data_IF_072542029472
#
_entry.id   IF_072542029472
#
_cell.length_a   1.000
_cell.length_b   1.000
_cell.length_c   1.000
_cell.angle_alpha   90.00
_cell.angle_beta   90.00
_cell.angle_gamma   90.00
#
_symmetry.space_group_name_H-M   'P 1'
#
loop_
_entity.id
_entity.type
_entity.pdbx_description
1 polymer ?
#
# COMPACT_ATOMS: atom_id res chain seq x y z
N UNK A 1 -19.96 35.17 -37.39
CA UNK A 1 -19.94 33.88 -36.69
C UNK A 1 -18.51 33.61 -35.84
N UNK A 2 -17.34 34.19 -36.88
CA UNK A 2 -16.05 33.76 -36.41
C UNK A 2 -16.09 33.65 -34.81
N UNK A 3 -16.21 34.93 -34.22
CA UNK A 3 -16.59 35.53 -33.11
C UNK A 3 -17.12 34.15 -31.75
N UNK A 4 -18.09 33.87 -32.36
CA UNK A 4 -18.65 32.53 -31.53
C UNK A 4 -17.90 31.75 -31.80
N UNK A 5 -17.51 30.91 -32.70
CA UNK A 5 -16.41 29.89 -32.37
C UNK A 5 -15.50 30.10 -31.68
N UNK A 6 -14.44 31.10 -31.26
CA UNK A 6 -13.57 31.47 -30.19
C UNK A 6 -14.20 31.41 -29.24
N UNK A 7 -15.55 32.08 -28.94
CA UNK A 7 -15.97 31.88 -27.28
C UNK A 7 -15.80 30.34 -27.26
N UNK A 8 -16.44 29.58 -27.97
CA UNK A 8 -16.72 27.97 -27.10
C UNK A 8 -15.19 27.22 -27.02
N UNK A 9 -14.35 27.82 -28.07
CA UNK A 9 -13.03 27.08 -27.98
C UNK A 9 -12.34 27.76 -25.92
N UNK A 10 -12.30 28.76 -26.41
CA UNK A 10 -11.98 29.18 -25.61
C UNK A 10 -12.35 28.75 -23.67
N UNK A 11 -13.88 28.48 -24.33
CA UNK A 11 -14.25 28.15 -22.84
C UNK A 11 -14.14 26.54 -22.34
N UNK A 12 -14.03 25.87 -23.55
CA UNK A 12 -13.82 24.31 -23.97
C UNK A 12 -12.50 24.38 -23.44
N UNK A 13 -11.60 24.86 -23.73
CA UNK A 13 -9.48 25.11 -23.12
C UNK A 13 -9.86 25.58 -21.53
N UNK A 14 -10.86 26.03 -21.11
CA UNK A 14 -11.60 26.65 -19.61
C UNK A 14 -11.77 25.59 -18.71
N UNK A 15 -12.59 24.91 -19.38
CA UNK A 15 -12.96 23.68 -18.70
C UNK A 15 -11.77 22.60 -18.70
N UNK A 16 -11.51 22.27 -19.70
CA UNK A 16 -9.81 21.31 -19.55
C UNK A 16 -8.95 21.89 -18.84
N UNK A 17 -8.56 22.90 -17.99
CA UNK A 17 -7.55 23.32 -17.38
C UNK A 17 -8.25 23.52 -16.04
N UNK A 18 -9.59 24.06 -16.34
CA UNK A 18 -9.77 24.18 -14.28
C UNK A 18 -10.43 23.50 -13.56
N UNK A 19 -10.47 22.21 -14.22
CA UNK A 19 -11.16 21.09 -13.36
C UNK A 19 -9.63 20.28 -13.26
N UNK A 20 -8.79 20.18 -11.91
CA UNK A 20 -8.10 19.31 -11.88
C UNK A 20 -8.83 18.37 -11.87
N UNK A 21 -8.34 17.48 -12.55
CA UNK A 21 -8.84 15.90 -12.26
C UNK A 21 -7.56 15.58 -10.55
N UNK A 22 -8.86 16.37 -9.65
CA UNK A 22 -8.11 15.41 -8.47
C UNK A 22 -8.64 14.23 -8.45
N UNK A 23 -7.15 13.59 -8.96
CA UNK A 23 -6.95 12.28 -8.66
C UNK A 23 -6.89 12.67 -6.64
N UNK A 24 -8.22 11.91 -6.42
CA UNK A 24 -8.49 11.70 -4.95
C UNK A 24 -7.13 10.59 -4.64
N UNK A 25 -6.15 11.17 -3.65
CA UNK A 25 -5.66 10.03 -2.64
C UNK A 25 -6.17 9.01 -2.27
N UNK A 26 -5.79 8.01 -2.42
CA UNK A 26 -6.30 6.84 -1.85
C UNK A 26 -7.21 7.09 -0.33
N UNK A 27 -8.56 6.58 -0.26
CA UNK A 27 -8.94 6.61 1.05
C UNK A 27 -9.44 5.40 1.26
N UNK A 28 -10.39 4.82 2.40
CA UNK A 28 -10.64 3.83 2.96
C UNK A 28 -11.82 3.59 1.79
N UNK A 29 -12.33 4.17 1.41
CA UNK A 29 -13.83 4.42 0.39
C UNK A 29 -13.09 3.92 -0.71
N UNK A 30 -11.89 4.81 -0.88
CA UNK A 30 -11.46 4.47 -2.60
C UNK A 30 -9.63 4.24 -2.43
N UNK A 31 -9.65 2.99 -1.85
CA UNK A 31 -7.99 2.39 -1.85
C UNK A 31 -8.11 1.75 -3.54
N UNK A 32 -6.40 2.46 -3.35
CA UNK A 32 -5.42 1.27 -4.66
C UNK A 32 -5.80 0.01 -4.54
N UNK A 33 -5.18 -0.79 -3.84
CA UNK A 33 -5.35 -1.93 -3.55
C UNK A 33 -7.07 -2.61 -2.75
N UNK A 34 -7.76 -3.62 -3.54
CA UNK A 34 -9.08 -4.25 -2.64
C UNK A 34 -8.56 -5.74 -3.12
N UNK A 35 -9.30 -6.52 -1.94
CA UNK A 35 -9.30 -7.81 -2.14
C UNK A 35 -11.13 -7.75 -1.97
N UNK A 36 -11.32 -8.96 -2.64
CA UNK A 36 -12.72 -9.05 -2.72
C UNK A 36 -13.33 -10.51 -2.52
N UNK A 37 -11.94 -11.49 -2.51
CA UNK A 37 -12.36 -12.95 -2.31
C UNK A 37 -12.17 -13.34 -0.82
N UNK A 38 -11.34 -12.61 0.22
CA UNK A 38 -10.63 -13.17 1.21
C UNK A 38 -9.90 -14.27 1.73
N UNK A 39 -9.01 -14.70 0.88
CA UNK A 39 -8.40 -15.59 -0.14
C UNK A 39 -7.86 -16.26 0.83
N UNK A 40 -7.61 -15.86 1.80
CA UNK A 40 -6.02 -16.35 2.34
C UNK A 40 -5.52 -17.80 2.25
N UNK A 41 -4.21 -18.05 1.49
CA UNK A 41 -3.96 -19.21 0.82
C UNK A 41 -2.66 -20.00 1.77
N UNK A 42 -2.65 -21.18 1.84
CA UNK A 42 -1.30 -22.20 2.13
C UNK A 42 -1.47 -23.38 3.15
N UNK A 43 -0.20 -23.94 2.98
CA UNK A 43 -0.43 -25.48 2.93
C UNK A 43 -1.43 -25.94 4.75
N UNK A 44 -0.56 -24.69 5.65
CA UNK A 44 -1.41 -25.25 6.99
C UNK A 44 -2.29 -24.52 7.23
N UNK A 45 -3.24 -23.63 6.27
CA UNK A 45 -4.10 -22.55 6.86
C UNK A 45 -5.46 -23.41 7.10
N UNK A 46 -5.42 -24.71 6.41
CA UNK A 46 -7.18 -25.81 7.26
C UNK A 46 -6.61 -25.77 8.40
N UNK A 47 -5.58 -25.82 9.21
CA UNK A 47 -5.18 -25.89 10.54
C UNK A 47 -4.75 -25.17 11.29
N UNK A 48 -4.87 -23.49 10.66
CA UNK A 48 -4.44 -22.55 11.89
C UNK A 48 -5.87 -22.57 12.04
N UNK A 49 -6.09 -21.82 13.54
CA UNK A 49 -7.08 -21.61 14.12
C UNK A 49 -7.82 -20.23 13.19
N UNK A 50 -9.02 -20.17 12.89
CA UNK A 50 -9.78 -18.92 12.33
C UNK A 50 -9.44 -17.61 12.32
N UNK A 51 -9.01 -17.30 13.74
CA UNK A 51 -8.45 -15.89 13.80
C UNK A 51 -7.17 -15.57 13.93
N UNK A 52 -6.33 -16.56 12.91
CA UNK A 52 -4.87 -16.05 12.76
C UNK A 52 -4.94 -15.92 11.18
N UNK A 53 -6.51 -16.61 10.41
CA UNK A 53 -6.15 -16.39 9.16
C UNK A 53 -7.00 -14.93 8.90
N UNK A 54 -8.18 -14.55 9.60
CA UNK A 54 -8.23 -13.36 9.23
C UNK A 54 -6.99 -12.24 9.85
N UNK A 55 -5.87 -12.32 10.52
CA UNK A 55 -5.05 -11.57 10.50
C UNK A 55 -3.91 -10.76 9.47
N UNK A 56 -4.15 -12.12 8.44
CA UNK A 56 -3.41 -12.15 7.15
C UNK A 56 -4.27 -11.47 6.26
N UNK A 57 -5.71 -11.58 6.28
CA UNK A 57 -6.59 -11.47 5.12
C UNK A 57 -6.35 -9.71 4.80
N UNK A 58 -6.14 -9.42 4.21
CA UNK A 58 -5.96 -7.68 3.16
C UNK A 58 -7.01 -7.51 2.87
N UNK A 59 -8.00 -6.40 3.48
CA UNK A 59 -9.11 -6.13 2.84
C UNK A 59 -9.00 -5.25 1.93
N UNK A 60 -7.89 -3.81 2.09
CA UNK A 60 -7.36 -2.35 1.17
C UNK A 60 -6.35 -1.99 1.60
N UNK A 61 -5.86 -1.38 0.61
CA UNK A 61 -4.29 -0.94 1.13
C UNK A 61 -4.52 0.58 0.26
N UNK A 62 -4.08 1.28 0.48
CA UNK A 62 -4.33 2.80 0.08
C UNK A 62 -2.87 3.69 0.09
N UNK A 63 -2.51 4.66 -0.64
CA UNK A 63 -1.55 5.34 -0.72
C UNK A 63 -1.95 6.70 0.01
N UNK A 64 -1.74 7.37 1.22
CA UNK A 64 -1.90 8.80 1.57
C UNK A 64 -1.14 9.92 2.31
N UNK A 65 -1.68 11.19 1.68
CA UNK A 65 -0.02 12.04 1.65
C UNK A 65 -1.06 13.53 2.48
N UNK A 66 -0.58 13.84 2.78
CA UNK A 66 -1.01 15.14 3.50
C UNK A 66 -0.11 16.10 2.97
N UNK A 67 -0.80 18.19 3.12
CA UNK A 67 -0.05 19.12 2.35
C UNK A 67 0.73 19.77 3.78
N UNK A 68 0.46 19.53 4.83
CA UNK A 68 1.34 19.81 5.94
C UNK A 68 2.49 18.90 6.04
N UNK A 69 2.60 17.13 5.42
CA UNK A 69 4.06 16.69 5.57
C UNK A 69 4.48 15.95 4.30
N UNK A 70 4.59 16.84 3.47
CA UNK A 70 4.60 16.39 1.42
C UNK A 70 5.88 15.65 1.28
N UNK A 71 6.69 15.86 2.02
CA UNK A 71 7.74 14.78 1.77
C UNK A 71 7.89 13.24 2.45
N UNK A 72 7.10 12.88 3.31
CA UNK A 72 6.28 11.64 3.10
C UNK A 72 5.22 10.87 2.28
N UNK A 73 5.10 9.84 1.81
CA UNK A 73 3.97 9.04 1.50
C UNK A 73 3.77 8.31 2.52
N UNK A 74 2.44 8.16 2.94
CA UNK A 74 2.22 7.40 3.81
C UNK A 74 1.38 5.83 2.78
N UNK A 75 1.30 5.12 3.06
CA UNK A 75 1.09 3.99 3.45
C UNK A 75 0.14 2.89 4.12
N UNK A 76 -1.34 2.86 4.15
CA UNK A 76 -2.10 2.31 5.54
C UNK A 76 -2.69 0.96 4.30
N UNK A 77 -2.93 -0.03 4.79
CA UNK A 77 -3.37 -1.36 5.08
C UNK A 77 -4.61 -1.79 5.71
N UNK A 78 -5.70 -2.12 5.45
CA UNK A 78 -7.10 -2.53 6.74
C UNK A 78 -6.97 -3.89 6.24
N UNK A 79 -7.25 -4.69 7.59
CA UNK A 79 -7.32 -6.21 7.82
C UNK A 79 -8.63 -6.70 8.06
N UNK A 80 -9.07 -7.81 8.35
CA UNK A 80 -10.55 -8.08 8.38
C UNK A 80 -10.80 -7.94 9.81
N UNK A 81 -9.83 -8.38 10.83
CA UNK A 81 -9.65 -8.63 12.15
C UNK A 81 -7.95 -8.83 12.88
N UNK A 82 -7.55 -7.68 13.72
CA UNK A 82 -6.32 -7.83 14.45
C UNK A 82 -6.56 -8.49 15.37
N UNK A 83 -6.25 -9.76 15.69
CA UNK A 83 -5.94 -10.32 16.82
C UNK A 83 -4.52 -10.51 17.09
N UNK A 84 -3.76 -10.07 18.44
CA UNK A 84 -1.91 -10.34 18.81
C UNK A 84 -1.97 -11.58 18.50
N UNK A 85 -0.97 -12.09 18.27
CA UNK A 85 -0.26 -13.32 18.18
C UNK A 85 0.85 -13.37 18.92
N UNK A 86 1.26 -14.35 20.42
CA UNK A 86 2.47 -14.31 20.92
C UNK A 86 3.37 -15.25 20.42
N UNK A 87 2.96 -16.07 19.41
CA UNK A 87 3.88 -17.04 18.50
C UNK A 87 4.43 -16.79 17.12
N UNK A 88 4.06 -16.17 16.13
CA UNK A 88 4.05 -15.98 14.92
C UNK A 88 4.78 -15.00 14.54
N UNK A 89 5.47 -14.89 13.83
CA UNK A 89 5.58 -13.31 12.37
C UNK A 89 5.22 -13.19 12.23
N UNK A 90 4.17 -12.05 11.54
CA UNK A 90 3.35 -11.46 10.73
C UNK A 90 4.54 -10.78 9.50
N UNK A 91 4.43 -10.84 8.33
CA UNK A 91 4.89 -9.63 7.23
C UNK A 91 3.91 -8.70 6.61
N UNK A 92 3.66 -7.71 6.76
CA UNK A 92 2.81 -7.38 6.03
C UNK A 92 3.40 -6.15 4.61
N UNK A 93 3.32 -6.54 3.62
CA UNK A 93 4.33 -5.48 2.50
C UNK A 93 3.73 -5.20 1.11
N UNK A 94 3.74 -4.25 1.28
CA UNK A 94 3.05 -3.37 -0.12
C UNK A 94 4.40 -3.38 -1.33
N UNK A 95 3.84 -3.32 -2.41
CA UNK A 95 4.87 -3.30 -3.51
C UNK A 95 4.57 -2.55 -4.37
N UNK A 96 5.15 -1.92 -5.40
CA UNK A 96 5.07 -0.98 -6.70
C UNK A 96 5.98 -0.28 -7.25
N UNK A 97 6.12 0.11 -8.67
CA UNK A 97 7.26 0.45 -9.56
C UNK A 97 7.03 2.16 -9.37
N UNK A 98 8.12 2.77 -9.20
CA UNK A 98 8.36 3.81 -9.74
C UNK A 98 9.42 4.28 -10.62
N UNK A 99 9.83 5.06 -12.05
CA UNK A 99 10.76 4.72 -12.44
C UNK A 99 11.57 3.74 -13.08
N UNK A 100 11.01 2.64 -13.11
CA UNK A 100 11.46 1.24 -13.64
C UNK A 100 12.07 0.52 -12.06
N UNK A 101 11.81 1.11 -10.79
CA UNK A 101 12.35 0.25 -9.99
C UNK A 101 11.23 -0.43 -9.03
N UNK A 102 11.07 -1.83 -8.52
CA UNK A 102 10.27 -2.00 -7.67
C UNK A 102 10.68 -1.68 -6.28
N UNK A 103 9.90 -1.03 -5.67
CA UNK A 103 10.26 -1.01 -4.61
C UNK A 103 9.07 -2.12 -3.44
N UNK A 104 9.84 -2.15 -2.45
CA UNK A 104 8.54 -3.18 -1.46
C UNK A 104 8.50 -2.14 -0.58
N UNK A 105 8.14 -1.49 0.91
CA UNK A 105 7.92 -1.56 2.37
C UNK A 105 7.23 -3.19 2.94
N UNK A 106 8.08 -3.02 4.23
CA UNK A 106 7.61 -4.42 4.83
C UNK A 106 7.55 -4.14 6.10
N UNK A 107 7.09 -4.58 6.81
CA UNK A 107 6.43 -4.28 8.36
C UNK A 107 6.47 -5.84 8.43
N UNK A 108 7.23 -5.93 10.05
CA UNK A 108 7.54 -7.50 10.37
C UNK A 108 7.00 -7.15 12.02
N UNK A 109 6.02 -7.74 12.23
CA UNK A 109 5.49 -7.87 13.49
C UNK A 109 6.05 -9.22 14.60
N UNK A 110 6.87 -9.03 15.23
CA UNK A 110 6.66 -10.22 16.29
C UNK A 110 6.76 -9.60 18.07
N UNK A 111 5.75 -10.26 18.37
CA UNK A 111 5.33 -10.00 19.81
C UNK A 111 4.60 -8.39 19.80
N UNK A 112 6.09 -7.60 20.53
CA UNK A 112 5.52 -6.33 20.75
C UNK A 112 6.64 -5.44 19.63
N UNK A 113 7.32 -6.06 18.88
CA UNK A 113 8.34 -5.44 18.36
C UNK A 113 7.71 -5.57 17.14
N UNK A 114 8.30 -4.17 16.04
CA UNK A 114 7.53 -3.82 15.02
C UNK A 114 8.98 -3.21 14.36
N UNK A 115 9.25 -3.81 13.18
CA UNK A 115 10.27 -3.51 12.71
C UNK A 115 9.62 -3.25 10.95
N UNK A 116 10.23 -2.25 10.68
CA UNK A 116 9.62 -1.78 9.18
C UNK A 116 10.79 -1.28 8.52
N UNK A 117 10.57 -1.39 6.87
CA UNK A 117 11.93 -0.91 6.12
C UNK A 117 11.16 -0.99 4.47
N UNK A 118 11.60 0.02 3.67
CA UNK A 118 11.77 0.26 2.77
C UNK A 118 12.48 -0.22 1.77
N UNK A 119 12.31 -0.92 0.94
CA UNK A 119 13.75 -1.63 -0.29
C UNK A 119 13.30 -1.80 -1.47
N UNK A 120 14.41 -0.81 -1.88
CA UNK A 120 14.98 -1.15 -3.82
C UNK A 120 15.06 -2.49 -4.14
N UNK A 121 14.22 -3.23 -4.87
CA UNK A 121 14.61 -4.85 -5.16
C UNK A 121 15.46 -4.20 -6.38
N UNK A 122 15.76 -3.58 -7.09
CA UNK A 122 16.66 -3.69 -8.35
C UNK A 122 18.25 -3.36 -7.61
N UNK A 123 18.24 -2.59 -6.36
CA UNK A 123 19.45 -2.71 -5.68
C UNK A 123 19.76 -3.01 -4.84
N UNK A 124 19.12 -3.71 -3.88
CA UNK A 124 18.82 -4.18 -2.65
C UNK A 124 19.20 -3.67 -1.76
N UNK A 125 19.18 -2.09 -1.47
CA UNK A 125 18.87 -1.37 -0.43
C UNK A 125 17.81 -1.09 0.30
N UNK A 126 18.09 -1.86 1.75
CA UNK A 126 17.13 -1.25 2.42
C UNK A 126 16.95 -0.07 3.46
N UNK A 127 16.25 0.46 3.79
CA UNK A 127 15.81 1.88 4.69
C UNK A 127 14.77 1.59 5.62
N UNK A 128 15.45 2.04 6.87
CA UNK A 128 14.61 2.27 7.95
C UNK A 128 12.98 2.68 7.58
N UNK A 129 11.58 2.29 7.95
CA UNK A 129 10.37 3.08 7.71
C UNK A 129 9.52 3.81 9.18
N UNK A 130 9.01 4.36 9.26
CA UNK A 130 8.64 4.49 10.39
C UNK A 130 7.00 3.70 10.33
N UNK A 131 7.09 2.49 11.17
CA UNK A 131 5.70 1.80 11.28
C UNK A 131 4.49 3.09 12.17
N UNK A 132 3.08 2.95 11.32
CA UNK A 132 1.90 3.31 11.68
C UNK A 132 1.54 2.14 12.16
N UNK A 133 1.19 2.05 13.14
CA UNK A 133 0.67 0.88 14.07
C UNK A 133 0.11 0.87 15.26
N UNK A 134 -1.17 0.96 15.47
CA UNK A 134 -1.50 1.33 16.78
C UNK A 134 -1.94 -0.22 16.89
N UNK A 135 -1.54 -0.32 18.25
CA UNK A 135 -1.39 -1.78 18.70
C UNK A 135 -2.97 -2.64 18.53
N UNK A 136 -4.29 -1.84 18.56
CA UNK A 136 -5.41 -2.31 18.59
C UNK A 136 -6.27 -1.88 17.18
N UNK A 137 -5.49 -1.04 16.62
CA UNK A 137 -6.34 -1.23 15.25
C UNK A 137 -6.48 -2.39 14.35
N UNK A 138 -7.45 -2.50 13.38
CA UNK A 138 -7.33 -3.33 12.34
C UNK A 138 -6.68 -2.67 11.21
N UNK A 139 -5.66 -1.82 11.31
CA UNK A 139 -4.74 -0.99 10.25
C UNK A 139 -3.37 -1.13 10.84
N UNK A 140 -2.92 -1.40 9.60
CA UNK A 140 -0.97 -1.35 9.75
C UNK A 140 -0.91 -0.52 8.53
N UNK A 141 0.38 0.28 8.71
CA UNK A 141 0.72 1.53 7.63
C UNK A 141 2.66 1.69 7.94
N UNK A 142 2.66 2.44 6.95
CA UNK A 142 4.25 3.01 7.06
C UNK A 142 4.12 4.33 6.43
N UNK A 143 5.08 5.04 7.10
CA UNK A 143 5.49 6.03 6.86
C UNK A 143 7.08 6.68 5.92
N UNK A 144 7.18 6.98 4.84
CA UNK A 144 8.20 6.45 4.11
C UNK A 144 8.78 8.13 3.62
N UNK A 145 10.04 8.15 3.65
CA UNK A 145 10.36 9.19 3.17
C UNK A 145 10.95 9.49 1.49
N UNK A 146 10.41 10.31 0.88
CA UNK A 146 10.18 9.88 -0.49
C UNK A 146 11.12 10.20 -1.57
N UNK A 147 12.47 10.41 -0.69
CA UNK A 147 14.12 10.46 -0.94
C UNK A 147 14.57 8.81 -0.89
N UNK A 148 14.24 8.10 -0.07
CA UNK A 148 14.13 6.81 -0.30
C UNK A 148 13.91 6.12 -1.44
N UNK A 149 12.75 6.49 -1.75
CA UNK A 149 12.00 5.58 -3.12
C UNK A 149 12.75 6.48 -4.69
N UNK A 150 13.20 7.29 -4.83
CA UNK A 150 13.49 7.99 -5.83
C UNK A 150 13.05 9.62 -5.97
N UNK A 151 12.28 9.77 -4.83
CA UNK A 151 11.79 11.09 -4.37
C UNK A 151 10.68 11.95 -5.44
N UNK A 152 9.43 10.76 -5.41
CA UNK A 152 8.92 11.09 -6.45
C UNK A 152 8.06 12.54 -6.09
N UNK A 153 7.65 13.27 -7.29
CA UNK A 153 7.06 14.49 -7.64
C UNK A 153 5.46 14.91 -7.31
N UNK A 154 4.97 15.45 -7.40
CA UNK A 154 3.43 15.72 -7.86
C UNK A 154 2.87 15.14 -9.43
N UNK A 155 2.09 14.76 -9.37
CA UNK A 155 1.59 13.70 -10.81
C UNK A 155 2.67 12.59 -11.18
N UNK A 156 3.82 12.44 -10.60
CA UNK A 156 4.17 11.38 -10.72
C UNK A 156 3.11 9.83 -10.66
N UNK A 157 3.48 9.09 -11.14
CA UNK A 157 2.47 7.81 -10.70
C UNK A 157 3.25 6.71 -10.11
N UNK A 158 3.06 6.31 -9.22
CA UNK A 158 3.43 4.76 -8.80
C UNK A 158 2.59 3.96 -9.65
N UNK A 159 2.78 2.61 -10.19
CA UNK A 159 2.44 1.90 -11.04
C UNK A 159 2.26 0.31 -10.35
N UNK A 160 1.37 -0.02 -10.93
CA UNK A 160 1.64 -1.92 -10.26
C UNK A 160 1.23 -2.45 -9.08
N UNK A 161 0.41 -1.78 -8.21
CA UNK A 161 0.71 -1.60 -6.83
C UNK A 161 0.13 -2.89 -6.13
N UNK A 162 0.77 -3.47 -5.22
CA UNK A 162 -0.27 -5.16 -4.58
C UNK A 162 0.45 -5.09 -3.62
N UNK A 163 -0.46 -5.68 -2.54
CA UNK A 163 -0.27 -6.12 -1.14
C UNK A 163 0.32 -7.72 -1.00
N UNK A 164 1.06 -7.77 0.34
CA UNK A 164 1.24 -9.49 0.81
C UNK A 164 1.08 -9.67 1.98
N UNK A 165 -0.01 -10.30 2.90
CA UNK A 165 0.68 -10.85 4.11
C UNK A 165 0.81 -12.15 4.11
N UNK A 166 1.83 -12.48 5.27
CA UNK A 166 2.16 -13.55 5.61
C UNK A 166 2.50 -13.80 6.70
N UNK A 167 2.58 -15.12 7.11
CA UNK A 167 2.32 -15.73 8.46
C UNK A 167 3.35 -16.72 8.69
N UNK A 168 4.49 -16.72 9.50
CA UNK A 168 5.12 -18.21 9.77
C UNK A 168 6.25 -17.95 10.72
N UNK A 169 6.96 -18.88 10.63
CA UNK A 169 8.35 -19.21 12.30
C UNK A 169 9.45 -18.56 11.95
N UNK A 170 10.21 -18.42 12.60
CA UNK A 170 11.93 -18.10 12.09
C UNK A 170 12.50 -16.72 11.66
N UNK A 171 13.75 -16.29 11.62
CA UNK A 171 14.26 -15.80 10.65
C UNK A 171 14.00 -16.02 9.00
N UNK A 172 13.48 -16.10 8.89
CA UNK A 172 13.32 -16.84 7.49
C UNK A 172 12.43 -17.59 6.65
N UNK A 173 12.07 -17.95 5.16
CA UNK A 173 11.52 -18.37 4.32
C UNK A 173 10.96 -19.93 4.43
N UNK A 174 11.00 -19.88 5.54
CA UNK A 174 11.50 -21.64 5.44
C UNK A 174 10.45 -22.56 5.84
N UNK A 175 8.98 -21.45 6.18
CA UNK A 175 7.95 -21.87 7.11
C UNK A 175 6.59 -20.75 6.55
N UNK A 176 6.36 -20.56 5.18
CA UNK A 176 4.85 -20.02 5.31
C UNK A 176 3.54 -20.69 5.31
N UNK A 177 3.27 -20.03 6.67
CA UNK A 177 2.14 -21.25 7.22
C UNK A 177 0.66 -21.00 6.11
N UNK A 178 0.73 -19.65 5.83
CA UNK A 178 -0.45 -18.58 5.33
C UNK A 178 0.25 -17.79 4.79
N UNK A 179 -0.58 -17.17 3.46
CA UNK A 179 -0.36 -16.08 3.08
C UNK A 179 -1.40 -15.93 2.37
N UNK A 180 -1.62 -14.30 2.31
CA UNK A 180 -2.65 -13.19 1.25
C UNK A 180 -1.80 -12.76 0.28
N UNK A 181 -2.58 -12.17 -0.55
CA UNK A 181 -2.40 -11.02 -1.84
C UNK A 181 -3.96 -10.50 -2.50
N UNK A 182 -3.74 -9.39 -1.92
CA UNK A 182 -4.37 -7.98 -2.54
C UNK A 182 -3.70 -7.56 -3.65
N UNK A 183 -4.60 -7.17 -5.16
CA UNK A 183 -5.42 -7.84 -5.14
C UNK A 183 -4.82 -9.55 -5.70
N UNK A 184 -5.87 -10.17 -5.82
CA UNK A 184 -6.33 -11.87 -5.75
C UNK A 184 -5.39 -12.09 -7.59
N UNK A 185 -5.52 -10.59 -8.25
CA UNK A 185 -5.44 -11.10 -9.41
C UNK A 185 -4.57 -9.85 -9.89
N UNK A 186 -3.69 -9.44 -10.86
CA UNK A 186 -3.05 -8.67 -11.67
C UNK A 186 -2.39 -7.01 -9.61
N UNK A 187 -2.46 -6.37 -10.14
CA UNK A 187 -2.30 -5.33 -9.53
C UNK A 187 -3.44 -4.29 -9.01
N UNK A 188 -3.23 -3.43 -8.26
CA UNK A 188 -4.32 -2.04 -7.82
C UNK A 188 -3.97 -1.10 -8.65
N UNK A 189 -5.19 -0.35 -8.46
CA UNK A 189 -4.98 0.79 -8.81
C UNK A 189 -3.45 1.98 -9.02
N UNK A 190 -3.54 2.41 -10.40
CA UNK A 190 -1.92 3.45 -10.17
C UNK A 190 -2.07 4.50 -9.05
N UNK A 191 -1.74 5.23 -8.17
CA UNK A 191 -1.47 6.19 -7.36
C UNK A 191 -0.42 7.44 -7.73
N UNK A 192 -1.43 8.75 -8.29
CA UNK A 192 -0.87 10.05 -8.78
C UNK A 192 -0.31 10.52 -7.34
N UNK A 193 0.86 10.93 -7.51
CA UNK A 193 1.15 11.65 -6.02
C UNK A 193 1.01 12.71 -5.81
N UNK A 194 0.51 13.04 -4.82
CA UNK A 194 -0.35 14.52 -4.21
C UNK A 194 0.45 15.59 -3.55
N UNK A 195 -0.33 16.18 -3.36
CA UNK A 195 -0.17 16.85 -1.86
C UNK A 195 -1.56 17.15 -1.15
#
# INVERSE_FOLDING_TARGET
>A
MKGKILVCLVSMLFFTVVLPINTLAGDEENPEIKDVLGDVKGFFVKFLPPRLIQRIDINYTWFYETPDDPENLKIIGKLDNVVHSLFFKTFYSVYWIYNDHRYVVTMVTRWYNVDCYVTDLETDESHMAIPLHDGDSDIFGFIIHKDLIGNPKPGDILIDPWASAKIGFGNGLIFNLANDRAPDTGYGLDYTIQY
#
